data_IF_397941699770
#
_entry.id   IF_397941699770
#
_cell.length_a   1.000
_cell.length_b   1.000
_cell.length_c   1.000
_cell.angle_alpha   90.00
_cell.angle_beta   90.00
_cell.angle_gamma   90.00
#
_symmetry.space_group_name_H-M   'P 1'
#
loop_
_entity.id
_entity.type
_entity.pdbx_description
1 polymer ?
#
# COMPACT_ATOMS: atom_id res chain seq x y z
N UNK A 1 -5.79 14.47 33.30
CA UNK A 1 -7.35 14.25 33.08
C UNK A 1 -6.75 13.32 31.73
N UNK A 2 -6.66 11.72 31.72
CA UNK A 2 -6.28 11.07 30.61
C UNK A 2 -7.65 10.80 29.19
N UNK A 3 -7.92 11.56 28.65
CA UNK A 3 -9.44 11.42 28.10
C UNK A 3 -8.79 10.13 27.70
N UNK A 4 -9.92 8.66 27.89
CA UNK A 4 -10.13 7.53 27.21
C UNK A 4 -10.57 8.10 25.83
N UNK A 5 -10.20 7.61 24.38
CA UNK A 5 -10.66 7.94 23.52
C UNK A 5 -11.19 6.06 22.83
N UNK A 6 -12.78 6.15 23.13
CA UNK A 6 -13.53 5.09 22.78
C UNK A 6 -13.25 4.85 21.41
N UNK A 7 -12.48 3.94 21.37
CA UNK A 7 -12.01 2.91 20.35
C UNK A 7 -13.32 2.47 19.38
N UNK A 8 -14.00 2.11 18.29
CA UNK A 8 -14.71 2.25 17.99
C UNK A 8 -14.55 0.19 17.67
N UNK A 9 -15.34 -0.45 18.27
CA UNK A 9 -15.75 -2.06 18.48
C UNK A 9 -15.01 -2.88 17.37
N UNK A 10 -15.93 -2.21 16.27
CA UNK A 10 -15.64 -3.17 14.47
C UNK A 10 -14.46 -2.53 13.70
N UNK A 11 -13.46 -1.43 14.08
CA UNK A 11 -12.46 -1.01 14.14
C UNK A 11 -11.47 -2.06 14.61
N UNK A 12 -11.27 -2.47 15.59
CA UNK A 12 -10.34 -3.80 16.44
C UNK A 12 -10.67 -5.12 15.19
N UNK A 13 -11.93 -5.28 15.10
CA UNK A 13 -12.12 -6.23 14.49
C UNK A 13 -11.18 -6.65 13.17
N UNK A 14 -11.11 -5.72 12.27
CA UNK A 14 -10.53 -5.73 10.98
C UNK A 14 -8.72 -5.88 10.80
N UNK A 15 -8.34 -5.49 12.25
CA UNK A 15 -7.20 -5.77 12.28
C UNK A 15 -6.49 -7.29 13.04
N UNK A 16 -7.57 -7.77 13.66
CA UNK A 16 -7.78 -9.08 14.74
C UNK A 16 -7.87 -10.00 13.37
N UNK A 17 -8.48 -10.44 12.36
CA UNK A 17 -9.01 -10.95 11.37
C UNK A 17 -8.08 -11.81 10.55
N UNK A 18 -7.02 -9.90 10.42
CA UNK A 18 -6.17 -10.37 9.43
C UNK A 18 -4.61 -10.49 9.86
N UNK A 19 -4.65 -10.48 10.94
CA UNK A 19 -3.67 -11.58 12.04
C UNK A 19 -3.97 -12.95 12.56
N UNK A 20 -5.09 -13.15 12.56
CA UNK A 20 -5.88 -14.59 12.54
C UNK A 20 -5.80 -15.00 11.25
N UNK A 21 -6.05 -14.42 10.54
CA UNK A 21 -6.01 -15.38 8.93
C UNK A 21 -4.39 -15.72 8.80
N UNK A 22 -3.05 -14.87 8.74
CA UNK A 22 -1.80 -14.80 8.71
C UNK A 22 -1.44 -15.73 9.66
N UNK A 23 -1.89 -16.20 10.63
CA UNK A 23 -1.32 -16.87 11.61
C UNK A 23 -2.68 -18.41 11.24
N UNK A 24 -3.65 -18.49 11.02
CA UNK A 24 -3.96 -19.60 10.39
C UNK A 24 -3.55 -20.08 9.66
N UNK A 25 -3.23 -19.73 8.30
CA UNK A 25 -2.66 -19.63 6.73
C UNK A 25 -1.30 -20.81 7.11
N UNK A 26 -0.10 -20.00 8.25
CA UNK A 26 0.76 -20.46 8.96
C UNK A 26 0.47 -21.99 9.71
N UNK A 27 -0.49 -21.62 10.28
CA UNK A 27 -0.88 -22.79 11.19
C UNK A 27 -1.71 -23.78 10.24
N UNK A 28 -2.26 -23.92 9.28
CA UNK A 28 -2.73 -25.07 8.62
C UNK A 28 -1.83 -25.48 7.57
N UNK A 29 -0.66 -24.91 7.27
CA UNK A 29 0.28 -25.34 6.36
C UNK A 29 1.24 -26.26 7.55
N UNK A 30 1.49 -25.77 8.52
CA UNK A 30 1.77 -26.81 9.61
C UNK A 30 1.27 -28.37 9.77
N UNK A 31 -0.64 -28.10 10.13
CA UNK A 31 -0.84 -28.88 10.30
C UNK A 31 -2.08 -30.01 9.08
N UNK A 32 -1.35 -29.63 7.79
CA UNK A 32 -1.80 -30.76 6.76
C UNK A 32 -0.83 -31.88 6.13
N UNK A 33 0.04 -32.05 7.39
CA UNK A 33 1.16 -32.37 7.19
C UNK A 33 1.30 -34.05 7.40
N UNK A 34 0.22 -34.97 6.96
CA UNK A 34 0.16 -36.10 7.60
C UNK A 34 1.47 -37.13 6.60
N UNK A 35 2.49 -37.43 7.49
CA UNK A 35 3.68 -38.10 7.41
C UNK A 35 3.86 -38.88 5.86
N UNK A 36 4.80 -38.45 5.42
CA UNK A 36 6.30 -38.93 4.96
C UNK A 36 7.31 -38.24 3.64
N UNK A 37 8.05 -38.62 4.42
CA UNK A 37 9.21 -37.70 3.87
C UNK A 37 9.59 -36.05 4.21
N UNK A 38 9.66 -35.90 5.79
CA UNK A 38 10.61 -34.32 5.52
C UNK A 38 11.85 -34.27 4.39
N UNK A 39 11.14 -33.33 3.70
CA UNK A 39 12.31 -32.24 3.30
C UNK A 39 12.30 -30.82 4.11
N UNK A 40 13.47 -31.01 4.98
CA UNK A 40 13.93 -29.96 5.68
C UNK A 40 13.76 -28.64 4.52
N UNK A 41 13.58 -27.99 4.62
CA UNK A 41 13.86 -26.54 3.42
C UNK A 41 14.87 -26.16 3.81
N UNK A 42 16.40 -26.23 3.07
CA UNK A 42 17.82 -26.34 3.92
C UNK A 42 17.51 -24.89 4.15
N UNK A 43 17.92 -24.32 5.36
CA UNK A 43 17.95 -22.94 6.20
C UNK A 43 19.06 -22.09 5.27
N UNK A 44 18.82 -21.32 4.93
CA UNK A 44 20.13 -20.64 4.08
C UNK A 44 20.96 -19.57 4.67
N UNK A 45 22.47 -20.15 4.38
CA UNK A 45 23.71 -19.75 5.08
C UNK A 45 23.60 -18.49 5.09
N UNK A 46 24.53 -17.97 6.13
CA UNK A 46 24.69 -16.14 5.68
C UNK A 46 24.82 -15.78 4.57
N UNK A 47 25.98 -16.35 3.78
CA UNK A 47 26.47 -15.40 2.94
C UNK A 47 25.24 -15.60 1.56
N UNK A 48 24.31 -16.38 1.59
CA UNK A 48 22.93 -16.68 0.94
C UNK A 48 22.04 -15.62 1.06
N UNK A 49 21.86 -15.34 2.40
CA UNK A 49 21.11 -13.89 2.57
C UNK A 49 22.05 -12.60 2.48
N UNK A 50 23.01 -12.35 2.90
CA UNK A 50 23.19 -11.10 2.87
C UNK A 50 24.76 -11.02 1.56
N UNK A 51 24.40 -11.82 0.16
CA UNK A 51 24.72 -12.10 -1.61
C UNK A 51 25.19 -10.70 -1.83
N UNK A 52 24.11 -9.87 -1.76
CA UNK A 52 23.90 -8.92 -2.67
C UNK A 52 23.98 -7.33 -1.65
N UNK A 53 24.58 -7.17 -0.38
CA UNK A 53 25.22 -6.30 0.36
C UNK A 53 27.00 -6.08 -0.23
N UNK A 54 27.77 -5.20 -0.22
CA UNK A 54 28.82 -4.68 -0.73
C UNK A 54 29.49 -5.18 0.55
N UNK A 55 30.88 -6.00 0.19
CA UNK A 55 31.81 -6.49 1.48
C UNK A 55 32.83 -5.24 1.52
N UNK A 56 32.91 -4.97 2.60
CA UNK A 56 34.37 -4.04 3.02
C UNK A 56 35.06 -5.14 3.94
N UNK A 57 36.36 -4.99 3.30
CA UNK A 57 37.61 -5.79 4.80
C UNK A 57 38.45 -4.79 5.34
N UNK A 58 38.49 -5.83 6.67
CA UNK A 58 39.03 -4.37 7.42
C UNK A 58 40.03 -5.66 8.30
N UNK A 59 41.57 -4.74 7.50
CA UNK A 59 42.56 -5.84 8.21
C UNK A 59 43.20 -5.31 9.65
N UNK A 60 43.17 -5.90 11.07
CA UNK A 60 43.87 -5.52 11.91
C UNK A 60 45.36 -5.67 11.91
N UNK A 61 46.23 -5.04 11.60
CA UNK A 61 47.46 -5.49 11.98
C UNK A 61 48.38 -5.86 13.04
N UNK A 62 49.18 -6.51 13.03
CA UNK A 62 49.86 -7.19 14.28
C UNK A 62 50.73 -5.92 14.90
N UNK A 63 50.14 -5.62 16.61
CA UNK A 63 51.15 -4.83 16.87
C UNK A 63 52.81 -5.01 16.92
N UNK A 64 53.03 -6.57 16.76
CA UNK A 64 54.55 -7.06 16.75
C UNK A 64 55.08 -6.91 14.85
N UNK A 65 56.34 -5.83 15.10
CA UNK A 65 56.83 -5.66 13.93
C UNK A 65 58.08 -6.74 14.12
N UNK A 66 58.70 -7.02 15.03
CA UNK A 66 60.14 -7.48 15.01
C UNK A 66 59.79 -9.08 16.07
N UNK A 67 60.19 -9.96 15.63
CA UNK A 67 60.48 -11.46 16.49
C UNK A 67 60.49 -10.87 18.23
N UNK A 68 59.97 -11.30 18.79
CA UNK A 68 60.27 -11.20 20.38
C UNK A 68 61.35 -12.48 21.00
N UNK A 69 61.90 -13.40 20.27
CA UNK A 69 62.63 -13.84 20.14
C UNK A 69 63.86 -13.73 19.84
N UNK A 70 64.42 -13.12 18.72
CA UNK A 70 65.37 -12.92 17.81
C UNK A 70 65.56 -11.34 17.26
N UNK A 71 64.48 -10.68 17.29
CA UNK A 71 64.82 -9.54 17.05
C UNK A 71 64.85 -9.17 15.23
N UNK A 72 64.82 -9.96 14.65
CA UNK A 72 64.25 -9.79 13.07
C UNK A 72 63.01 -9.52 12.74
N UNK A 73 63.05 -8.16 11.56
CA UNK A 73 61.89 -8.04 11.13
C UNK A 73 60.65 -9.20 10.85
N UNK A 74 59.28 -9.14 11.48
CA UNK A 74 58.56 -9.97 10.82
C UNK A 74 57.94 -9.87 9.54
N UNK A 75 57.62 -10.50 8.54
CA UNK A 75 57.02 -10.33 7.50
C UNK A 75 55.66 -10.67 7.83
N UNK A 76 54.31 -10.22 6.67
CA UNK A 76 52.69 -10.73 6.70
C UNK A 76 53.19 -11.69 6.10
N UNK A 77 52.43 -12.78 6.42
CA UNK A 77 52.59 -14.25 5.96
C UNK A 77 51.40 -14.77 4.95
N UNK A 78 49.98 -13.87 5.39
CA UNK A 78 48.47 -13.67 4.83
C UNK A 78 47.53 -13.28 6.28
N UNK A 79 45.99 -13.31 5.47
CA UNK A 79 45.63 -12.62 6.60
C UNK A 79 44.41 -13.66 6.90
N UNK A 80 43.94 -13.94 8.16
CA UNK A 80 43.11 -15.03 8.45
C UNK A 80 41.61 -14.55 9.20
N UNK A 81 40.45 -15.05 8.33
CA UNK A 81 39.40 -14.84 8.86
C UNK A 81 39.08 -15.07 10.02
N UNK A 82 38.11 -13.96 11.05
CA UNK A 82 38.06 -14.06 12.29
C UNK A 82 36.29 -13.85 12.84
N UNK A 83 35.90 -12.90 11.82
CA UNK A 83 34.26 -12.68 12.05
C UNK A 83 33.59 -11.91 11.07
N UNK A 84 32.52 -11.70 10.82
CA UNK A 84 31.81 -10.59 10.09
C UNK A 84 30.66 -10.67 10.93
N UNK A 85 30.76 -8.68 10.56
CA UNK A 85 29.79 -7.77 11.44
C UNK A 85 28.85 -7.19 10.31
N UNK A 86 27.90 -7.54 10.98
CA UNK A 86 26.49 -6.29 9.70
C UNK A 86 26.84 -4.85 10.24
N UNK A 87 27.16 -3.83 9.42
CA UNK A 87 27.46 -2.36 9.63
C UNK A 87 26.64 -1.22 8.97
N UNK A 88 25.83 -0.67 9.74
CA UNK A 88 24.56 0.43 9.56
C UNK A 88 25.44 1.69 9.77
N UNK A 89 25.40 2.43 8.52
CA UNK A 89 25.71 3.75 8.36
C UNK A 89 24.55 4.61 8.39
N UNK A 90 24.15 5.14 9.63
CA UNK A 90 23.04 6.17 9.90
C UNK A 90 22.94 7.70 9.06
N UNK A 91 21.81 7.68 8.28
CA UNK A 91 21.82 9.04 7.32
C UNK A 91 22.64 10.19 7.98
N UNK A 92 23.37 10.60 6.56
CA UNK A 92 23.86 11.93 7.14
C UNK A 92 23.16 13.48 6.29
N UNK A 93 22.69 14.65 6.66
CA UNK A 93 22.74 15.96 5.79
C UNK A 93 23.37 16.50 6.05
N UNK A 94 23.63 17.42 4.43
CA UNK A 94 24.57 18.14 4.29
C UNK A 94 24.07 19.12 3.01
N UNK A 95 25.00 20.55 3.47
CA UNK A 95 24.08 21.61 2.36
C UNK A 95 25.07 21.37 1.12
N UNK A 96 24.32 21.36 0.23
CA UNK A 96 24.59 21.23 -1.39
C UNK A 96 25.03 23.21 -1.69
N UNK A 97 25.73 23.79 -2.02
CA UNK A 97 25.52 24.98 -2.56
C UNK A 97 25.97 25.13 -4.27
N UNK A 98 24.90 25.47 -5.26
CA UNK A 98 25.13 25.39 -6.64
C UNK A 98 25.94 26.83 -7.19
N UNK A 99 26.79 26.64 -7.82
CA UNK A 99 27.52 27.79 -8.16
C UNK A 99 27.36 27.70 -9.94
N UNK A 100 26.89 28.58 -11.14
CA UNK A 100 27.48 28.76 -12.18
C UNK A 100 28.27 29.29 -12.16
N UNK A 101 29.49 28.84 -13.38
CA UNK A 101 30.79 29.42 -14.20
C UNK A 101 30.11 31.00 -14.69
N UNK A 102 30.99 31.81 -14.93
CA UNK A 102 30.34 32.95 -15.84
C UNK A 102 31.69 33.28 -16.28
N UNK A 103 31.29 33.04 -17.76
CA UNK A 103 32.29 33.28 -18.21
C UNK A 103 32.72 34.32 -19.57
N UNK A 104 33.37 35.59 -19.58
CA UNK A 104 33.57 36.79 -20.60
C UNK A 104 34.35 36.32 -21.89
N UNK A 105 33.81 37.10 -22.60
CA UNK A 105 34.88 36.91 -24.24
C UNK A 105 35.62 37.99 -24.24
N UNK A 106 37.10 38.11 -24.09
CA UNK A 106 38.06 38.98 -23.64
C UNK A 106 38.17 39.99 -24.94
N UNK A 107 37.41 39.35 -26.22
CA UNK A 107 37.77 40.26 -27.45
C UNK A 107 36.70 40.76 -27.48
N UNK A 108 35.58 40.69 -27.11
CA UNK A 108 34.22 41.09 -27.49
C UNK A 108 33.50 42.82 -26.31
N UNK A 109 33.47 43.92 -26.71
CA UNK A 109 33.11 44.84 -25.68
C UNK A 109 34.14 45.62 -24.78
N UNK A 110 35.58 45.84 -25.87
CA UNK A 110 36.49 46.50 -25.93
C UNK A 110 36.72 47.16 -26.75
N UNK A 111 36.69 48.42 -26.83
CA UNK A 111 36.90 50.03 -27.71
C UNK A 111 38.81 49.88 -28.14
N UNK A 112 38.85 48.57 -28.82
CA UNK A 112 40.17 48.64 -29.48
C UNK A 112 39.76 48.38 -30.89
N UNK A 113 41.00 48.45 -31.86
CA UNK A 113 40.82 48.35 -33.11
C UNK A 113 40.93 46.88 -33.26
N UNK A 114 41.02 45.75 -32.47
CA UNK A 114 40.61 44.59 -32.93
C UNK A 114 39.05 43.81 -32.55
N UNK A 115 38.27 44.77 -31.76
CA UNK A 115 37.14 44.58 -30.99
C UNK A 115 36.12 43.97 -32.43
N UNK A 116 35.76 42.70 -32.29
CA UNK A 116 34.93 41.80 -33.19
C UNK A 116 33.48 42.07 -32.86
N UNK A 117 33.40 42.77 -31.75
CA UNK A 117 31.48 43.36 -31.64
C UNK A 117 31.70 44.06 -30.29
N UNK A 118 30.87 45.39 -30.51
CA UNK A 118 30.62 46.26 -29.52
C UNK A 118 30.27 46.26 -28.24
N UNK A 119 29.45 45.07 -28.12
CA UNK A 119 28.80 44.29 -27.15
C UNK A 119 29.85 43.40 -26.21
N UNK A 120 29.53 43.35 -24.78
CA UNK A 120 30.31 42.48 -24.17
C UNK A 120 29.34 40.83 -24.28
N UNK A 121 30.48 40.31 -24.39
CA UNK A 121 29.50 38.99 -24.50
C UNK A 121 29.85 38.16 -22.92
N UNK A 122 29.08 38.03 -22.00
CA UNK A 122 29.23 37.21 -21.25
C UNK A 122 28.16 35.73 -21.60
N UNK A 123 28.53 34.48 -20.84
CA UNK A 123 27.87 33.56 -21.09
C UNK A 123 27.69 32.70 -19.46
N UNK A 124 26.66 32.29 -19.22
CA UNK A 124 26.49 31.82 -17.80
C UNK A 124 26.56 30.08 -17.80
N UNK A 125 27.24 29.38 -16.93
CA UNK A 125 26.58 28.19 -16.99
C UNK A 125 25.26 27.50 -16.62
N UNK A 126 24.48 26.32 -16.79
CA UNK A 126 23.09 26.19 -16.39
C UNK A 126 23.42 25.65 -15.16
N UNK A 127 22.80 25.62 -14.08
CA UNK A 127 22.48 25.03 -12.96
C UNK A 127 21.21 23.87 -12.89
N UNK A 128 20.76 22.96 -12.49
CA UNK A 128 19.60 22.36 -12.28
C UNK A 128 18.35 23.23 -11.92
N UNK A 129 17.56 22.70 -12.02
CA UNK A 129 16.01 23.78 -11.64
C UNK A 129 15.90 22.93 -10.27
N UNK A 130 15.56 23.87 -9.18
CA UNK A 130 14.80 23.34 -7.88
C UNK A 130 13.57 22.65 -7.94
N UNK A 131 13.33 21.48 -7.45
CA UNK A 131 12.18 20.54 -7.52
C UNK A 131 10.89 21.23 -6.93
N UNK A 132 10.92 22.36 -6.28
CA UNK A 132 9.64 23.02 -6.18
C UNK A 132 9.83 24.54 -6.15
N UNK A 133 9.43 25.77 -6.73
CA UNK A 133 9.86 26.80 -6.79
C UNK A 133 10.24 27.41 -5.00
N UNK A 134 11.68 28.15 -5.29
CA UNK A 134 11.91 28.08 -3.50
C UNK A 134 12.00 27.62 -2.76
N UNK A 135 12.31 26.36 -3.20
CA UNK A 135 12.50 25.05 -2.34
C UNK A 135 14.25 24.99 -1.96
N UNK A 136 14.87 24.53 -0.86
CA UNK A 136 15.82 23.84 -0.69
C UNK A 136 16.16 22.76 -0.35
N UNK A 137 15.08 21.97 -0.88
CA UNK A 137 15.64 20.12 -0.29
C UNK A 137 15.64 19.81 -1.99
N UNK A 138 16.95 18.28 -1.71
CA UNK A 138 16.80 17.82 -2.92
C UNK A 138 15.99 16.22 -3.37
N UNK A 139 15.51 16.15 -4.82
CA UNK A 139 14.81 15.27 -5.33
C UNK A 139 14.96 14.04 -4.36
N UNK A 140 15.46 13.83 -3.52
CA UNK A 140 15.94 12.75 -2.71
C UNK A 140 15.53 12.57 -1.06
N UNK A 141 15.78 13.82 -0.69
CA UNK A 141 14.85 14.43 0.57
C UNK A 141 13.61 14.29 0.29
N UNK A 142 13.08 15.01 -0.79
CA UNK A 142 11.37 14.86 -1.09
C UNK A 142 10.95 12.99 -0.79
N UNK A 143 11.58 12.76 -1.85
CA UNK A 143 11.52 10.78 -1.25
C UNK A 143 11.27 10.63 -0.56
N UNK A 144 12.75 10.65 0.13
CA UNK A 144 12.50 10.65 1.40
C UNK A 144 11.21 10.90 2.49
N UNK A 145 11.29 12.19 2.73
CA UNK A 145 10.06 12.61 3.26
C UNK A 145 8.44 11.72 3.08
N UNK A 146 8.55 11.19 1.40
CA UNK A 146 7.19 10.66 1.10
C UNK A 146 7.27 9.21 1.39
N UNK A 147 8.64 8.58 1.14
CA UNK A 147 8.66 7.59 1.59
C UNK A 147 8.41 6.61 3.67
N UNK A 148 8.94 7.63 4.05
CA UNK A 148 9.04 7.40 5.35
C UNK A 148 7.28 7.75 5.45
N UNK A 149 7.08 8.81 5.16
CA UNK A 149 5.48 9.25 6.01
C UNK A 149 4.52 8.24 5.20
N UNK A 150 4.29 7.42 4.19
CA UNK A 150 3.26 6.99 3.30
C UNK A 150 3.82 5.22 3.08
N UNK A 151 5.17 4.88 3.03
CA UNK A 151 5.32 3.66 3.13
C UNK A 151 5.44 3.13 4.22
N UNK A 152 6.18 3.94 5.58
CA UNK A 152 6.44 3.09 6.63
C UNK A 152 5.72 4.09 7.31
N UNK A 153 5.02 4.84 7.40
CA UNK A 153 3.82 5.49 8.15
C UNK A 153 3.97 6.49 9.17
N UNK A 154 5.34 7.11 9.03
CA UNK A 154 6.16 7.92 10.08
C UNK A 154 5.21 9.02 10.33
N UNK A 155 5.13 10.03 11.09
CA UNK A 155 4.60 11.20 11.50
C UNK A 155 5.31 12.42 10.91
N UNK A 156 4.99 13.59 10.04
CA UNK A 156 5.54 14.80 9.49
C UNK A 156 6.67 15.24 10.99
N UNK A 157 6.05 14.82 12.37
CA UNK A 157 6.47 16.10 13.76
C UNK A 157 7.32 15.15 13.71
N UNK A 158 7.51 13.36 13.98
CA UNK A 158 8.52 12.46 13.98
C UNK A 158 10.18 13.06 12.84
N UNK A 159 9.80 13.01 12.23
CA UNK A 159 10.85 13.43 10.98
C UNK A 159 11.10 14.61 11.26
N UNK A 160 10.33 15.90 11.60
CA UNK A 160 10.76 17.14 11.84
C UNK A 160 11.74 17.20 12.71
N UNK A 161 11.46 16.10 13.84
CA UNK A 161 12.40 16.06 15.10
C UNK A 161 13.77 15.02 14.70
N UNK A 162 13.45 13.69 13.97
CA UNK A 162 14.59 13.29 13.44
C UNK A 162 15.34 14.47 12.96
N UNK A 163 15.15 15.28 11.24
CA UNK A 163 15.79 16.43 11.01
C UNK A 163 16.57 17.06 12.13
N UNK A 164 16.23 17.46 13.11
CA UNK A 164 16.85 18.43 13.71
C UNK A 164 17.60 17.80 14.73
N UNK A 165 17.76 16.58 14.87
CA UNK A 165 18.47 15.71 15.33
C UNK A 165 19.89 15.43 14.83
N UNK A 166 19.54 15.95 13.47
CA UNK A 166 20.69 15.87 12.24
C UNK A 166 20.61 17.24 12.01
N UNK A 167 20.81 18.47 13.21
CA UNK A 167 20.87 19.51 13.32
C UNK A 167 20.34 20.33 11.55
N UNK A 168 19.13 19.66 11.05
CA UNK A 168 18.04 20.49 10.30
C UNK A 168 16.83 20.84 10.99
N UNK A 169 17.02 21.95 11.06
CA UNK A 169 15.46 22.76 11.73
C UNK A 169 14.92 22.58 10.54
N UNK A 170 13.89 21.82 9.95
CA UNK A 170 13.01 21.81 9.32
C UNK A 170 11.07 21.48 10.04
N UNK A 171 10.80 22.35 10.17
CA UNK A 171 9.18 22.22 11.03
C UNK A 171 8.23 21.70 10.39
N UNK A 172 7.17 21.25 11.24
CA UNK A 172 6.06 19.93 10.94
C UNK A 172 5.45 21.30 9.62
N UNK A 173 4.90 22.27 9.70
CA UNK A 173 4.52 22.73 8.43
C UNK A 173 5.33 22.57 7.09
N UNK A 174 6.14 23.31 7.04
CA UNK A 174 7.62 23.22 6.12
C UNK A 174 6.97 21.88 5.39
N UNK A 175 7.14 20.69 6.31
CA UNK A 175 7.40 19.43 5.40
C UNK A 175 5.63 19.45 4.51
N UNK A 176 4.81 19.67 5.66
CA UNK A 176 3.38 19.50 5.35
C UNK A 176 3.30 20.11 3.51
N UNK A 177 3.43 21.30 3.63
CA UNK A 177 3.37 22.19 2.37
C UNK A 177 4.25 21.96 1.38
N UNK A 178 5.46 20.96 1.60
CA UNK A 178 6.31 20.69 0.93
C UNK A 178 5.62 19.30 0.20
N UNK A 179 5.06 18.38 1.11
CA UNK A 179 4.08 17.50 0.98
C UNK A 179 2.93 17.54 -0.60
N UNK A 180 2.47 18.46 0.40
CA UNK A 180 0.91 18.93 -0.33
C UNK A 180 1.32 19.51 -2.12
N UNK A 181 2.56 20.47 -2.40
CA UNK A 181 2.71 20.91 -3.34
C UNK A 181 3.42 20.11 -4.56
N UNK A 182 4.44 19.62 -3.78
CA UNK A 182 4.89 17.87 -4.57
C UNK A 182 3.88 17.36 -5.23
N UNK A 183 2.47 16.39 -4.11
CA UNK A 183 1.89 15.87 -4.97
C UNK A 183 0.72 16.62 -5.71
N UNK A 184 0.68 18.06 -6.01
CA UNK A 184 -0.17 18.53 -6.85
C UNK A 184 0.44 18.20 -8.04
N UNK A 185 1.68 19.03 -8.00
CA UNK A 185 2.77 19.14 -8.82
C UNK A 185 2.90 17.77 -9.94
N UNK A 186 3.78 16.48 -8.62
CA UNK A 186 4.08 15.31 -9.59
C UNK A 186 3.18 14.37 -9.55
N UNK A 187 2.58 13.96 -8.27
CA UNK A 187 1.98 12.75 -8.01
C UNK A 187 0.45 12.68 -8.59
N UNK A 188 0.07 13.89 -8.74
CA UNK A 188 -1.56 13.99 -9.13
C UNK A 188 -1.82 13.78 -10.89
N UNK A 189 -0.69 14.37 -11.68
CA UNK A 189 -1.20 14.25 -12.85
C UNK A 189 -0.89 12.45 -13.69
N UNK A 190 0.18 11.81 -12.91
CA UNK A 190 0.12 10.34 -12.29
C UNK A 190 -1.02 9.29 -12.45
N UNK A 191 -1.68 9.99 -10.99
CA UNK A 191 -2.75 9.42 -10.42
C UNK A 191 -3.88 9.88 -11.53
N UNK A 192 -4.03 10.30 -12.20
CA UNK A 192 -4.75 10.96 -13.05
C UNK A 192 -4.73 10.20 -14.24
N UNK A 193 -3.54 9.80 -14.66
CA UNK A 193 -3.44 8.55 -15.81
C UNK A 193 -3.66 7.16 -15.31
N UNK A 194 -3.38 7.03 -14.13
CA UNK A 194 -3.57 5.60 -13.10
C UNK A 194 -4.92 5.23 -13.37
N UNK A 195 -5.65 6.65 -12.83
CA UNK A 195 -6.96 6.36 -12.91
C UNK A 195 -8.07 5.99 -14.14
N UNK A 196 -7.03 6.62 -15.36
CA UNK A 196 -7.71 6.45 -16.85
C UNK A 196 -7.34 4.96 -17.14
N UNK A 197 -6.06 4.15 -16.66
CA UNK A 197 -6.05 2.73 -16.56
C UNK A 197 -6.88 1.77 -16.10
N UNK A 198 -7.01 2.47 -14.91
CA UNK A 198 -7.83 1.56 -13.86
C UNK A 198 -9.59 1.79 -14.69
N UNK A 199 -9.77 2.09 -15.23
CA UNK A 199 -11.26 2.22 -15.59
C UNK A 199 -11.33 1.32 -17.13
N UNK A 200 -10.04 0.90 -17.69
CA UNK A 200 -10.09 -0.08 -18.86
C UNK A 200 -10.10 -1.48 -18.28
N UNK A 201 -9.70 -1.62 -16.82
CA UNK A 201 -9.98 -2.72 -15.83
C UNK A 201 -10.94 -3.86 -16.27
N UNK A 202 -10.85 -5.28 -16.24
CA UNK A 202 -12.28 -5.67 -16.33
C UNK A 202 -13.29 -5.95 -14.60
N UNK A 203 -11.85 -6.25 -13.68
CA UNK A 203 -12.59 -6.44 -12.41
C UNK A 203 -11.89 -4.87 -11.31
N UNK A 204 -12.55 -4.14 -10.76
CA UNK A 204 -12.39 -3.27 -9.77
C UNK A 204 -12.73 -4.18 -8.37
N UNK A 205 -11.96 -3.50 -7.47
CA UNK A 205 -12.18 -3.97 -6.04
C UNK A 205 -12.60 -2.40 -5.56
N UNK A 206 -13.23 -2.58 -4.85
CA UNK A 206 -13.62 -1.10 -4.10
C UNK A 206 -14.09 -1.12 -2.64
N UNK A 207 -13.47 -0.73 -1.73
CA UNK A 207 -13.65 -0.40 -0.21
C UNK A 207 -13.17 0.91 0.23
N UNK A 208 -13.79 1.45 1.54
CA UNK A 208 -13.59 2.76 1.97
C UNK A 208 -13.18 2.61 3.53
N UNK A 209 -12.45 3.64 4.13
CA UNK A 209 -12.58 3.76 5.15
C UNK A 209 -12.41 5.05 5.79
N UNK A 210 -12.53 5.22 7.18
CA UNK A 210 -12.78 6.48 8.02
C UNK A 210 -11.65 7.46 7.65
N UNK A 211 -11.23 8.97 7.98
CA UNK A 211 -10.59 9.67 7.91
C UNK A 211 -11.12 11.09 8.68
N UNK A 212 -10.18 11.48 9.40
CA UNK A 212 -11.14 12.32 10.16
C UNK A 212 -9.89 13.73 9.42
N UNK A 213 -10.88 15.04 8.88
CA UNK A 213 -9.99 16.10 8.63
C UNK A 213 -10.47 17.35 8.94
N UNK A 214 -9.44 17.75 9.77
CA UNK A 214 -9.90 19.39 11.07
C UNK A 214 -10.69 20.44 10.23
N UNK A 215 -9.96 21.01 9.03
CA UNK A 215 -10.43 22.30 8.88
C UNK A 215 -11.09 21.48 7.36
N UNK A 216 -12.17 21.05 7.26
CA UNK A 216 -13.26 21.36 6.12
C UNK A 216 -14.18 22.40 5.92
N UNK A 217 -14.85 22.79 5.01
CA UNK A 217 -15.52 24.10 4.70
C UNK A 217 -16.77 23.75 5.66
N UNK A 218 -17.80 24.57 6.54
CA UNK A 218 -18.80 24.26 7.28
C UNK A 218 -19.24 22.60 7.67
N UNK A 219 -17.94 22.08 7.98
CA UNK A 219 -17.61 20.79 8.92
C UNK A 219 -17.15 20.54 10.31
N UNK A 220 -17.37 20.49 11.47
CA UNK A 220 -17.17 20.25 12.92
C UNK A 220 -15.46 19.23 12.16
N UNK A 221 -14.74 19.64 13.19
CA UNK A 221 -13.50 19.01 13.47
C UNK A 221 -13.91 17.59 13.50
N UNK A 222 -14.49 16.94 14.10
CA UNK A 222 -14.98 15.34 14.86
C UNK A 222 -15.58 15.10 13.61
N UNK A 223 -16.22 15.50 12.62
CA UNK A 223 -16.63 14.59 11.40
C UNK A 223 -15.80 13.62 10.62
N UNK A 224 -16.70 12.72 10.23
CA UNK A 224 -15.72 11.33 9.54
C UNK A 224 -15.76 11.75 8.16
N UNK A 225 -15.03 12.11 7.77
CA UNK A 225 -14.51 11.95 6.41
C UNK A 225 -14.15 10.15 5.79
N UNK A 226 -14.04 10.28 4.60
CA UNK A 226 -13.59 8.94 3.47
C UNK A 226 -12.63 9.11 2.86
N UNK A 227 -11.62 7.51 3.31
CA UNK A 227 -10.49 7.52 2.22
C UNK A 227 -11.39 6.28 1.44
N UNK A 228 -11.46 6.27 0.00
CA UNK A 228 -12.00 5.29 -0.72
C UNK A 228 -10.73 4.86 -1.18
N UNK A 229 -10.84 3.42 -1.58
CA UNK A 229 -9.95 2.71 -2.71
C UNK A 229 -10.43 1.79 -3.71
N UNK A 230 -9.85 2.11 -4.71
CA UNK A 230 -10.46 1.34 -6.09
C UNK A 230 -9.05 0.50 -6.62
N UNK A 231 -8.96 -0.42 -6.45
CA UNK A 231 -7.75 -1.08 -7.45
C UNK A 231 -8.41 -2.07 -8.31
N UNK A 232 -7.09 -2.67 -8.46
CA UNK A 232 -6.77 -4.40 -9.04
C UNK A 232 -5.45 -4.73 -8.81
N UNK A 233 -4.84 -5.97 -8.87
CA UNK A 233 -3.81 -6.65 -8.26
C UNK A 233 -2.43 -5.19 -8.48
N UNK A 234 -2.53 -5.00 -9.91
CA UNK A 234 -1.73 -4.08 -10.41
C UNK A 234 -1.87 -2.27 -10.17
N UNK A 235 -2.97 -2.21 -9.67
CA UNK A 235 -3.30 -0.56 -9.57
C UNK A 235 -3.96 -0.47 -8.46
N UNK A 236 -3.47 0.83 -7.41
CA UNK A 236 -4.16 0.92 -5.91
C UNK A 236 -4.30 2.53 -6.10
N UNK A 237 -5.06 3.07 -6.37
CA UNK A 237 -5.89 4.56 -6.39
C UNK A 237 -6.81 4.89 -5.11
N UNK A 238 -6.40 5.50 -4.17
CA UNK A 238 -6.97 6.23 -3.13
C UNK A 238 -8.23 7.76 -3.69
N UNK A 239 -8.56 7.20 -2.67
CA UNK A 239 -9.65 9.08 -3.18
C UNK A 239 -10.09 9.43 -1.47
N UNK A 240 -10.23 10.74 -1.19
CA UNK A 240 -10.33 11.31 -0.56
C UNK A 240 -11.91 11.87 -0.47
N UNK A 241 -13.09 11.81 0.13
CA UNK A 241 -13.87 12.76 0.24
C UNK A 241 -14.57 13.11 1.41
N UNK A 242 -15.20 13.65 1.37
CA UNK A 242 -15.81 14.18 2.70
C UNK A 242 -17.50 13.14 3.40
N UNK A 243 -17.78 12.88 2.40
CA UNK A 243 -18.69 12.30 2.80
C UNK A 243 -18.79 10.63 2.13
N UNK A 244 -19.75 9.66 2.82
CA UNK A 244 -20.24 8.41 2.31
C UNK A 244 -20.67 8.00 1.21
N UNK A 245 -21.11 9.31 0.28
CA UNK A 245 -22.50 9.29 -0.55
C UNK A 245 -21.81 8.44 -1.49
N UNK A 246 -22.58 7.39 -2.09
CA UNK A 246 -22.62 6.27 -3.36
C UNK A 246 -22.46 7.45 -4.66
N UNK A 247 -22.59 8.89 -4.93
CA UNK A 247 -22.34 9.74 -5.83
C UNK A 247 -20.79 9.82 -6.23
N UNK A 248 -19.85 9.55 -4.71
CA UNK A 248 -18.36 9.76 -4.66
C UNK A 248 -18.14 8.77 -5.60
N UNK A 249 -18.69 7.47 -5.56
CA UNK A 249 -18.33 6.27 -6.41
C UNK A 249 -18.23 5.97 -7.75
N UNK A 250 -20.10 6.87 -8.01
CA UNK A 250 -20.21 7.19 -9.15
C UNK A 250 -19.48 8.44 -10.12
N UNK A 251 -19.05 9.18 -9.51
CA UNK A 251 -18.37 10.00 -9.85
C UNK A 251 -16.80 9.38 -10.31
N UNK A 252 -15.96 8.98 -9.41
CA UNK A 252 -15.07 8.48 -9.70
C UNK A 252 -15.15 7.26 -10.98
N UNK A 253 -15.55 6.06 -10.49
CA UNK A 253 -16.21 5.36 -11.40
C UNK A 253 -16.72 5.54 -12.89
N UNK A 254 -17.15 7.09 -12.82
CA UNK A 254 -17.56 7.64 -14.78
C UNK A 254 -17.32 6.89 -15.78
N UNK A 255 -17.46 6.39 -16.44
CA UNK A 255 -17.58 6.07 -18.03
C UNK A 255 -17.08 4.18 -17.30
N UNK A 256 -16.55 3.85 -16.55
CA UNK A 256 -16.80 2.53 -16.05
C UNK A 256 -17.45 1.59 -16.39
N UNK A 257 -17.36 -0.03 -17.37
CA UNK A 257 -18.59 -0.97 -16.98
C UNK A 257 -18.55 -2.18 -17.18
N UNK A 258 -17.23 -2.57 -16.34
CA UNK A 258 -16.84 -3.75 -16.03
C UNK A 258 -17.42 -4.62 -14.82
N UNK A 259 -16.61 -5.10 -13.89
CA UNK A 259 -17.06 -5.75 -12.72
C UNK A 259 -16.93 -5.08 -11.67
N UNK A 260 -17.88 -4.67 -10.25
CA UNK A 260 -17.34 -4.32 -9.08
C UNK A 260 -17.21 -4.84 -8.33
N UNK A 261 -16.07 -5.41 -7.25
CA UNK A 261 -15.98 -6.16 -6.19
C UNK A 261 -16.33 -5.32 -5.07
N UNK A 262 -16.94 -5.69 -4.21
CA UNK A 262 -16.92 -4.42 -3.12
C UNK A 262 -18.41 -5.33 -2.19
N UNK A 263 -18.32 -4.80 -0.70
CA UNK A 263 -19.08 -4.88 0.58
C UNK A 263 -20.52 -5.02 0.41
N UNK A 264 -21.66 -5.00 1.28
CA UNK A 264 -22.77 -4.41 1.06
C UNK A 264 -23.07 -3.02 1.27
N UNK A 265 -22.49 -2.45 1.00
CA UNK A 265 -22.80 -1.02 0.90
C UNK A 265 -23.70 -0.44 -0.14
N UNK A 266 -24.54 -0.04 0.26
CA UNK A 266 -26.04 0.49 -0.46
C UNK A 266 -25.28 1.71 -1.33
N UNK A 267 -24.62 2.60 -1.21
CA UNK A 267 -24.19 3.47 -2.18
C UNK A 267 -23.59 2.90 -3.16
N UNK A 268 -22.71 1.93 -3.33
CA UNK A 268 -22.49 1.63 -4.70
C UNK A 268 -23.46 0.76 -5.73
N UNK A 269 -25.37 0.81 -4.90
CA UNK A 269 -26.27 0.13 -5.75
C UNK A 269 -26.67 1.40 -6.74
N UNK A 270 -26.21 2.41 -6.42
CA UNK A 270 -26.08 3.88 -7.41
C UNK A 270 -25.50 3.89 -8.67
N UNK A 271 -24.19 2.84 -8.91
CA UNK A 271 -23.52 2.67 -10.07
C UNK A 271 -24.09 2.37 -11.24
N UNK A 272 -24.58 2.79 -12.63
CA UNK A 272 -25.12 2.46 -13.63
C UNK A 272 -24.32 1.88 -14.41
N UNK A 273 -24.15 1.06 -15.32
CA UNK A 273 -23.60 0.19 -15.99
C UNK A 273 -22.91 -0.63 -15.32
N UNK A 274 -22.29 -0.80 -14.23
CA UNK A 274 -21.57 -2.01 -13.35
C UNK A 274 -22.17 -2.59 -13.06
N UNK A 275 -21.28 -3.93 -13.19
CA UNK A 275 -21.94 -5.49 -12.42
C UNK A 275 -21.39 -4.81 -10.78
N UNK A 276 -22.30 -4.91 -9.88
CA UNK A 276 -21.92 -4.91 -8.88
C UNK A 276 -21.69 -6.71 -8.48
N UNK A 277 -20.25 -6.72 -7.78
CA UNK A 277 -20.32 -8.67 -7.09
C UNK A 277 -20.10 -8.07 -5.49
N UNK A 278 -20.59 -9.40 -4.82
CA UNK A 278 -20.84 -8.92 -3.72
C UNK A 278 -19.40 -9.95 -2.83
N UNK A 279 -19.28 -9.86 -1.75
CA UNK A 279 -17.92 -10.53 -0.83
C UNK A 279 -18.34 -11.72 -0.88
N UNK A 280 -17.81 -12.65 -0.52
CA UNK A 280 -18.63 -14.02 0.37
C UNK A 280 -17.87 -13.97 1.59
N UNK A 281 -16.67 -13.40 1.82
CA UNK A 281 -15.73 -13.23 2.88
C UNK A 281 -16.57 -12.65 4.07
N UNK A 282 -17.32 -11.53 3.73
CA UNK A 282 -18.52 -10.61 4.56
C UNK A 282 -19.67 -11.43 5.03
N UNK A 283 -20.65 -12.26 4.01
CA UNK A 283 -21.58 -13.36 4.04
C UNK A 283 -20.40 -14.28 5.15
N UNK A 284 -19.35 -14.94 4.89
CA UNK A 284 -18.99 -15.80 5.95
C UNK A 284 -19.18 -15.07 6.89
N UNK A 285 -18.24 -14.23 7.44
CA UNK A 285 -17.91 -13.66 8.59
C UNK A 285 -19.11 -13.44 9.31
N UNK A 286 -20.73 -13.03 8.88
CA UNK A 286 -21.76 -12.66 9.57
C UNK A 286 -21.89 -14.19 9.94
N UNK A 287 -21.77 -15.47 9.49
CA UNK A 287 -22.51 -16.80 10.08
C UNK A 287 -21.55 -16.88 10.99
N UNK A 288 -20.48 -17.03 11.04
CA UNK A 288 -19.34 -17.09 12.19
C UNK A 288 -19.41 -16.04 13.49
N UNK A 289 -19.33 -14.82 13.28
CA UNK A 289 -20.30 -14.17 14.57
C UNK A 289 -21.37 -14.45 15.22
N UNK A 290 -22.24 -15.03 14.61
CA UNK A 290 -23.59 -15.82 14.63
C UNK A 290 -23.12 -17.34 15.48
N UNK A 291 -21.80 -17.45 15.60
CA UNK A 291 -21.47 -18.88 16.27
C UNK A 291 -21.71 -19.23 17.91
N UNK A 292 -22.77 -19.59 18.19
CA UNK A 292 -22.46 -20.09 19.66
C UNK A 292 -20.64 -19.80 20.59
N UNK A 293 -20.71 -19.96 21.71
CA UNK A 293 -19.21 -19.87 22.40
C UNK A 293 -19.18 -21.10 22.59
N UNK A 294 -20.44 -21.54 23.38
CA UNK A 294 -20.05 -23.26 23.41
C UNK A 294 -19.86 -24.26 22.36
N UNK A 295 -18.54 -25.00 22.53
CA UNK A 295 -18.32 -25.89 21.32
C UNK A 295 -19.16 -26.79 20.87
N UNK A 296 -19.75 -28.02 21.85
CA UNK A 296 -20.91 -28.36 21.70
C UNK A 296 -22.20 -27.99 20.85
N UNK A 297 -22.30 -27.06 21.55
CA UNK A 297 -23.84 -26.28 20.84
C UNK A 297 -23.21 -25.48 19.54
N UNK A 298 -22.25 -24.97 19.03
CA UNK A 298 -21.57 -24.36 17.92
C UNK A 298 -21.62 -25.81 16.60
N UNK A 299 -21.61 -26.76 16.96
CA UNK A 299 -20.91 -28.48 16.36
C UNK A 299 -22.81 -28.59 15.71
N UNK A 300 -23.61 -28.18 16.13
CA UNK A 300 -25.17 -28.23 16.23
C UNK A 300 -25.84 -27.27 15.29
N UNK A 301 -25.13 -26.09 15.50
CA UNK A 301 -25.93 -24.42 15.65
C UNK A 301 -26.41 -24.68 13.98
N UNK A 302 -27.31 -24.20 13.47
CA UNK A 302 -27.43 -23.44 12.05
C UNK A 302 -26.84 -22.37 11.82
N UNK A 303 -25.92 -21.66 12.78
CA UNK A 303 -24.98 -20.44 12.19
C UNK A 303 -23.70 -21.20 11.97
N UNK A 304 -23.28 -22.20 12.39
CA UNK A 304 -22.15 -23.40 11.86
C UNK A 304 -22.32 -24.18 10.67
N UNK A 305 -23.75 -24.59 10.35
CA UNK A 305 -24.37 -24.76 9.00
C UNK A 305 -24.17 -24.23 7.51
N UNK A 306 -24.71 -23.39 8.39
CA UNK A 306 -24.40 -21.76 6.88
C UNK A 306 -23.09 -21.73 6.83
N UNK A 307 -22.40 -21.53 7.88
CA UNK A 307 -20.84 -21.23 7.77
C UNK A 307 -19.78 -22.85 7.61
N UNK A 308 -20.38 -23.82 7.40
CA UNK A 308 -19.32 -25.03 6.51
C UNK A 308 -20.24 -24.94 5.27
N UNK A 309 -21.77 -24.45 4.95
CA UNK A 309 -21.53 -24.55 3.42
C UNK A 309 -21.39 -23.42 2.70
N UNK A 310 -20.69 -22.34 3.11
CA UNK A 310 -19.99 -20.91 2.35
C UNK A 310 -18.60 -21.77 2.40
N UNK A 311 -18.28 -22.11 3.32
CA UNK A 311 -16.21 -22.85 3.49
C UNK A 311 -16.46 -23.67 2.07
N UNK A 312 -17.34 -24.33 1.82
CA UNK A 312 -17.08 -25.41 0.60
C UNK A 312 -16.91 -24.25 -0.23
N UNK A 313 -17.41 -23.08 -0.68
CA UNK A 313 -17.39 -22.05 -2.08
C UNK A 313 -15.94 -21.79 -1.81
N UNK A 314 -15.59 -21.72 -1.07
CA UNK A 314 -14.12 -21.28 -0.54
C UNK A 314 -13.18 -22.11 -0.85
N UNK A 315 -13.05 -23.61 -0.88
CA UNK A 315 -12.56 -25.25 -1.29
C UNK A 315 -12.70 -24.94 -2.23
N UNK A 316 -13.53 -25.04 -3.40
CA UNK A 316 -13.64 -25.16 -4.75
C UNK A 316 -12.56 -23.53 -5.30
N UNK A 317 -13.02 -22.59 -4.70
CA UNK A 317 -12.12 -21.87 -5.05
C UNK A 317 -10.73 -21.76 -5.53
N UNK A 318 -9.96 -22.20 -4.37
CA UNK A 318 -8.86 -22.71 -4.19
C UNK A 318 -8.16 -23.77 -4.84
N UNK A 319 -9.41 -24.90 -5.05
CA UNK A 319 -9.09 -26.30 -6.23
C UNK A 319 -9.33 -25.22 -7.58
N UNK A 320 -9.60 -24.57 -7.91
CA UNK A 320 -9.72 -23.69 -9.27
C UNK A 320 -8.67 -22.76 -9.26
N UNK A 321 -7.85 -22.49 -8.16
CA UNK A 321 -6.97 -21.03 -8.55
C UNK A 321 -5.50 -21.73 -9.78
N UNK A 322 -5.57 -22.91 -10.35
CA UNK A 322 -4.89 -22.95 -11.13
C UNK A 322 -5.21 -23.25 -12.35
N UNK A 323 -6.53 -23.42 -12.51
CA UNK A 323 -7.45 -23.47 -13.75
C UNK A 323 -6.76 -22.44 -14.75
N UNK A 324 -7.19 -22.63 -15.92
CA UNK A 324 -7.54 -21.44 -16.81
C UNK A 324 -8.62 -20.85 -17.27
N UNK A 325 -8.52 -19.51 -17.09
CA UNK A 325 -9.96 -19.24 -17.00
C UNK A 325 -11.26 -19.57 -17.14
N UNK A 326 -11.38 -20.76 -18.43
CA UNK A 326 -12.02 -21.45 -19.27
C UNK A 326 -12.54 -22.34 -18.67
N UNK A 327 -12.03 -23.46 -17.71
CA UNK A 327 -11.68 -24.09 -16.93
C UNK A 327 -12.64 -23.87 -15.48
N UNK A 328 -11.99 -22.73 -14.95
CA UNK A 328 -12.60 -22.61 -13.91
C UNK A 328 -13.83 -22.12 -14.08
N UNK A 329 -14.61 -21.21 -15.29
CA UNK A 329 -15.77 -20.91 -15.77
C UNK A 329 -16.45 -21.86 -15.94
N UNK A 330 -16.18 -23.27 -16.24
CA UNK A 330 -17.15 -24.86 -16.20
C UNK A 330 -17.18 -25.21 -15.03
N UNK A 331 -15.95 -25.31 -14.19
CA UNK A 331 -16.37 -25.65 -12.61
C UNK A 331 -17.40 -24.89 -11.81
N UNK A 332 -17.13 -23.76 -12.12
CA UNK A 332 -18.42 -22.68 -11.08
C UNK A 332 -19.44 -23.11 -11.88
N UNK A 333 -20.03 -22.99 -12.85
CA UNK A 333 -21.12 -23.41 -13.58
C UNK A 333 -21.58 -25.11 -12.99
N UNK A 334 -20.70 -25.88 -12.81
CA UNK A 334 -21.25 -27.72 -12.52
C UNK A 334 -21.01 -27.45 -11.12
N UNK A 335 -20.33 -26.64 -10.35
CA UNK A 335 -20.04 -27.26 -9.16
C UNK A 335 -20.55 -25.67 -8.14
N UNK A 336 -19.55 -24.70 -8.46
CA UNK A 336 -19.91 -23.63 -7.11
C UNK A 336 -21.83 -23.38 -7.07
N UNK A 337 -21.99 -23.63 -8.34
CA UNK A 337 -23.29 -23.06 -8.79
C UNK A 337 -23.97 -24.05 -8.15
N UNK A 338 -24.30 -25.17 -8.05
CA UNK A 338 -25.04 -26.19 -7.30
C UNK A 338 -25.00 -26.17 -5.69
N UNK A 339 -23.92 -25.64 -5.23
CA UNK A 339 -23.38 -25.49 -3.94
C UNK A 339 -23.84 -24.01 -3.73
N UNK A 340 -24.11 -23.29 -4.13
CA UNK A 340 -24.95 -21.99 -4.29
C UNK A 340 -26.65 -22.08 -4.05
N UNK A 341 -27.05 -22.81 -5.17
CA UNK A 341 -28.49 -22.89 -5.20
C UNK A 341 -28.97 -23.81 -4.21
N UNK A 342 -27.64 -24.80 -3.46
CA UNK A 342 -28.36 -25.81 -2.11
C UNK A 342 -28.13 -24.99 -0.70
N UNK A 343 -27.27 -24.00 -0.90
CA UNK A 343 -27.53 -22.95 0.66
C UNK A 343 -28.49 -22.13 0.58
N UNK A 344 -29.05 -21.43 -0.60
CA UNK A 344 -30.01 -20.87 -0.51
C UNK A 344 -31.57 -21.35 -0.27
N UNK A 345 -31.95 -22.55 -0.83
CA UNK A 345 -32.82 -23.34 -0.76
C UNK A 345 -32.71 -23.83 1.18
N UNK A 346 -31.58 -24.07 1.30
CA UNK A 346 -31.60 -24.59 2.91
C UNK A 346 -31.90 -23.30 3.56
N UNK A 347 -31.52 -21.59 3.39
CA UNK A 347 -31.50 -20.83 3.88
C UNK A 347 -32.90 -20.44 4.15
N UNK A 348 -33.97 -21.15 3.21
CA UNK A 348 -35.17 -20.69 3.10
C UNK A 348 -35.76 -21.63 4.62
N UNK A 349 -35.06 -22.86 4.69
CA UNK A 349 -35.80 -23.50 5.97
C UNK A 349 -35.26 -22.71 7.07
N UNK A 350 -34.04 -21.60 7.32
CA UNK A 350 -34.04 -21.32 8.54
C UNK A 350 -34.60 -20.32 9.04
N UNK A 351 -35.50 -20.69 10.34
CA UNK A 351 -35.99 -19.39 10.95
C UNK A 351 -35.23 -18.87 12.34
N UNK A 352 -34.78 -18.00 12.33
CA UNK A 352 -33.94 -17.74 13.51
C UNK A 352 -34.70 -16.21 14.10
N UNK A 353 -34.32 -16.65 15.11
CA UNK A 353 -35.27 -15.64 16.46
C UNK A 353 -34.86 -13.91 15.74
N UNK A 354 -35.78 -12.90 15.57
CA UNK A 354 -35.53 -11.87 15.67
C UNK A 354 -34.39 -11.21 16.06
N UNK A 355 -34.08 -10.43 15.37
CA UNK A 355 -32.43 -9.27 15.89
C UNK A 355 -31.51 -10.44 16.87
N UNK A 356 -31.20 -11.91 16.71
CA UNK A 356 -30.08 -12.48 16.70
C UNK A 356 -28.73 -12.28 15.61
N UNK A 357 -27.72 -12.66 15.95
CA UNK A 357 -26.85 -13.06 14.80
C UNK A 357 -27.14 -13.72 13.33
N UNK A 358 -27.75 -15.02 14.06
CA UNK A 358 -27.81 -16.00 12.49
C UNK A 358 -29.42 -15.21 11.82
N UNK A 359 -30.12 -14.57 12.10
CA UNK A 359 -30.80 -13.48 11.60
C UNK A 359 -30.16 -12.29 10.52
N UNK A 360 -29.25 -11.68 11.15
CA UNK A 360 -28.63 -10.70 10.77
C UNK A 360 -27.88 -11.44 9.92
N UNK A 361 -27.19 -12.49 10.17
CA UNK A 361 -26.32 -13.52 8.96
C UNK A 361 -27.36 -13.40 7.20
N UNK A 362 -28.96 -14.51 7.94
CA UNK A 362 -29.35 -14.95 6.78
C UNK A 362 -29.84 -13.64 6.21
N UNK A 363 -30.71 -12.75 6.45
CA UNK A 363 -30.92 -11.16 6.11
C UNK A 363 -29.81 -10.48 5.05
N UNK A 364 -29.06 -10.42 5.45
CA UNK A 364 -27.35 -10.04 5.11
C UNK A 364 -27.69 -11.14 2.98
N UNK A 365 -27.13 -12.66 3.72
CA UNK A 365 -27.08 -13.16 2.42
C UNK A 365 -28.35 -13.40 1.44
N UNK A 366 -29.66 -12.92 2.00
CA UNK A 366 -31.04 -12.66 1.32
C UNK A 366 -30.74 -11.36 0.55
N UNK A 367 -30.21 -10.10 1.12
CA UNK A 367 -30.45 -8.75 0.70
C UNK A 367 -29.47 -8.81 -0.97
N UNK A 368 -28.28 -9.59 -0.34
CA UNK A 368 -26.64 -10.02 -1.29
C UNK A 368 -27.44 -10.99 -2.75
N UNK A 369 -28.33 -11.61 -2.22
CA UNK A 369 -28.22 -12.89 -2.94
C UNK A 369 -27.42 -12.48 -4.45
N UNK A 370 -28.15 -11.65 -5.25
CA UNK A 370 -27.69 -11.07 -6.76
C UNK A 370 -26.56 -10.73 -7.12
N UNK A 371 -25.75 -10.07 -6.11
CA UNK A 371 -24.53 -9.61 -6.30
C UNK A 371 -23.69 -10.88 -5.82
N UNK A 372 -23.84 -11.41 -4.39
CA UNK A 372 -22.89 -12.81 -4.41
C UNK A 372 -22.88 -14.04 -5.65
N UNK A 373 -23.69 -13.84 -6.21
CA UNK A 373 -24.12 -14.91 -7.43
C UNK A 373 -22.86 -14.23 -8.65
N UNK A 374 -22.79 -13.48 -8.91
CA UNK A 374 -21.92 -12.44 -10.22
C UNK A 374 -20.52 -13.14 -9.94
N UNK A 375 -20.19 -13.66 -9.34
CA UNK A 375 -18.78 -14.15 -9.74
C UNK A 375 -18.88 -15.45 -10.52
N UNK A 376 -19.97 -15.70 -11.06
CA UNK A 376 -20.47 -17.01 -11.65
C UNK A 376 -20.66 -16.53 -12.96
N UNK A 377 -20.78 -15.23 -13.50
CA UNK A 377 -20.96 -14.66 -14.79
C UNK A 377 -19.11 -14.83 -15.34
N UNK A 378 -18.13 -14.26 -14.70
CA UNK A 378 -16.81 -14.10 -15.00
C UNK A 378 -15.81 -14.87 -14.56
N UNK A 379 -15.34 -15.88 -14.81
CA UNK A 379 -13.72 -16.34 -14.25
C UNK A 379 -12.52 -15.54 -13.37
N UNK A 380 -12.92 -14.41 -14.03
CA UNK A 380 -11.92 -13.56 -13.47
C UNK A 380 -12.53 -12.43 -12.40
N UNK A 381 -13.68 -12.83 -11.83
CA UNK A 381 -14.63 -12.07 -10.67
C UNK A 381 -14.05 -13.22 -9.82
N UNK A 382 -13.28 -12.19 -8.43
CA UNK A 382 -12.94 -13.32 -7.14
C UNK A 382 -14.21 -13.60 -6.51
N UNK A 383 -14.28 -14.28 -5.48
CA UNK A 383 -15.01 -14.52 -4.28
C UNK A 383 -15.38 -13.81 -3.64
N UNK A 384 -14.77 -13.09 -3.06
CA UNK A 384 -14.27 -11.95 -1.91
C UNK A 384 -13.64 -10.27 -2.43
N UNK A 385 -13.78 -9.73 -1.50
CA UNK A 385 -13.26 -8.40 -1.58
C UNK A 385 -11.75 -8.33 -1.08
N UNK A 386 -10.99 -9.58 -0.62
CA UNK A 386 -9.80 -9.27 0.19
C UNK A 386 -8.75 -8.33 0.08
N UNK A 387 -8.84 -8.08 -1.64
CA UNK A 387 -7.30 -7.40 -2.28
C UNK A 387 -8.08 -5.94 -2.02
N UNK A 388 -9.47 -5.56 -1.96
CA UNK A 388 -9.52 -3.92 -1.37
C UNK A 388 -9.19 -3.72 0.12
N UNK A 389 -9.37 -4.89 1.12
CA UNK A 389 -9.34 -4.93 2.30
C UNK A 389 -7.90 -4.62 2.59
N UNK A 390 -7.19 -5.26 2.11
CA UNK A 390 -5.53 -5.58 2.39
C UNK A 390 -5.08 -4.11 1.80
N UNK A 391 -5.18 -3.64 0.20
CA UNK A 391 -5.06 -2.10 0.19
C UNK A 391 -5.79 -0.98 0.82
N UNK A 392 -6.58 -1.29 1.63
CA UNK A 392 -7.17 -0.30 2.58
C UNK A 392 -5.76 -0.13 3.80
N UNK A 393 -5.25 -1.29 4.20
CA UNK A 393 -4.49 -1.46 5.28
C UNK A 393 -3.49 -0.75 5.47
N UNK A 394 -2.61 -0.22 4.41
CA UNK A 394 -1.21 0.64 4.77
C UNK A 394 -2.17 2.14 4.96
N UNK A 395 -3.29 2.78 4.35
CA UNK A 395 -3.81 3.68 5.15
C UNK A 395 -4.22 4.17 6.62
N UNK A 396 -4.74 3.20 6.75
CA UNK A 396 -5.09 2.43 8.27
C UNK A 396 -3.91 2.61 9.50
N UNK A 397 -2.73 1.63 9.17
CA UNK A 397 -2.01 1.94 9.81
C UNK A 397 -1.10 3.27 10.24
N UNK A 398 -0.98 4.22 8.71
CA UNK A 398 -0.75 5.36 8.68
C UNK A 398 -1.39 6.13 9.55
N UNK A 399 -2.85 6.17 9.49
CA UNK A 399 -3.44 6.97 10.12
C UNK A 399 -3.56 6.58 11.51
N UNK A 400 -3.71 4.96 12.20
CA UNK A 400 -3.18 5.69 13.82
C UNK A 400 -1.97 6.23 13.88
N UNK A 401 -1.24 6.41 13.27
CA UNK A 401 0.15 7.06 13.91
C UNK A 401 -0.09 8.49 13.80
N UNK A 402 -0.79 9.01 12.51
CA UNK A 402 -0.86 10.68 11.94
C UNK A 402 -2.58 10.85 13.13
N UNK A 403 -3.29 10.20 13.16
CA UNK A 403 -4.44 10.24 13.50
C UNK A 403 -5.25 10.83 13.09
N UNK A 404 -4.92 12.39 12.36
CA UNK A 404 -5.68 12.92 11.48
C UNK A 404 -5.47 14.08 10.27
N UNK A 405 -6.08 13.99 9.02
CA UNK A 405 -5.30 15.62 7.87
C UNK A 405 -5.94 16.51 8.14
N UNK A 406 -4.82 17.56 8.36
CA UNK A 406 -5.09 18.96 8.88
C UNK A 406 -5.97 19.69 8.09
N UNK A 407 -5.89 19.38 6.68
CA UNK A 407 -6.60 19.63 5.45
C UNK A 407 -7.24 19.13 4.46
N UNK A 408 -7.95 19.73 3.84
CA UNK A 408 -8.46 18.68 2.43
C UNK A 408 -7.53 18.37 1.02
N UNK A 409 -6.65 19.47 1.18
CA UNK A 409 -5.68 19.73 0.39
C UNK A 409 -4.49 18.47 1.14
N UNK A 410 -4.36 18.13 2.30
CA UNK A 410 -3.20 17.55 2.87
C UNK A 410 -3.93 16.11 2.99
N UNK A 411 -5.35 15.86 2.86
CA UNK A 411 -5.78 14.05 2.92
C UNK A 411 -5.79 14.43 1.18
N UNK A 412 -6.25 14.92 -0.05
CA UNK A 412 -6.28 14.44 -1.35
C UNK A 412 -4.65 14.26 -1.80
N UNK A 413 -3.76 14.95 -1.08
CA UNK A 413 -1.67 14.64 -1.49
C UNK A 413 -1.37 12.91 -0.77
N UNK A 414 -2.06 13.00 0.47
CA UNK A 414 -2.49 11.61 0.84
C UNK A 414 -2.88 10.61 0.47
N UNK A 415 -3.45 10.68 -0.48
CA UNK A 415 -4.71 10.03 -1.32
C UNK A 415 -3.43 9.70 -2.42
N UNK A 416 -3.28 10.82 -3.02
CA UNK A 416 -2.31 10.52 -4.41
C UNK A 416 -0.84 9.79 -4.08
N UNK A 417 -0.38 9.99 -3.02
CA UNK A 417 1.32 9.54 -2.28
C UNK A 417 0.67 8.08 -2.35
N UNK A 418 -0.24 7.41 -1.17
CA UNK A 418 -0.85 6.40 -1.46
C UNK A 418 -0.92 5.64 -2.63
N UNK A 419 -1.48 6.51 -3.58
CA UNK A 419 -2.03 5.70 -4.54
C UNK A 419 -0.58 5.13 -5.32
N UNK A 420 0.57 6.19 -5.41
CA UNK A 420 1.63 5.98 -6.24
C UNK A 420 2.52 4.70 -5.61
N UNK A 421 2.94 4.95 -4.37
CA UNK A 421 3.40 4.25 -3.43
C UNK A 421 3.03 2.61 -3.93
N UNK A 422 1.79 2.90 -3.09
CA UNK A 422 1.11 1.34 -3.19
C UNK A 422 1.14 0.67 -4.82
N UNK A 423 0.99 1.37 -5.59
CA UNK A 423 0.47 0.80 -7.47
C UNK A 423 2.91 0.65 -7.24
N UNK A 424 3.06 1.35 -7.04
CA UNK A 424 4.41 1.07 -7.60
C UNK A 424 5.00 -0.04 -6.55
N UNK A 425 4.78 -0.45 -5.73
CA UNK A 425 5.23 -1.82 -4.69
C UNK A 425 4.11 -2.80 -5.32
N UNK A 426 2.91 -3.12 -5.77
CA UNK A 426 2.54 -3.67 -6.06
C UNK A 426 2.58 -4.44 -7.37
N UNK A 427 3.61 -3.65 -8.23
CA UNK A 427 4.47 -3.90 -9.32
C UNK A 427 5.77 -4.31 -9.33
N UNK A 428 5.96 -4.51 -7.77
CA UNK A 428 7.63 -4.81 -7.04
C UNK A 428 8.61 -3.46 -7.79
N UNK A 429 7.97 -2.48 -7.84
CA UNK A 429 9.27 -1.23 -8.01
C UNK A 429 9.72 -0.57 -7.25
N UNK A 430 10.79 -0.29 -6.95
CA UNK A 430 11.02 0.61 -5.33
C UNK A 430 10.34 1.69 -5.33
N UNK A 431 9.66 1.61 -4.41
CA UNK A 431 8.80 3.23 -4.35
C UNK A 431 9.80 4.60 -4.12
N UNK A 432 10.89 4.42 -3.45
CA UNK A 432 11.63 5.16 -3.27
C UNK A 432 12.30 5.53 -4.39
N UNK A 433 13.25 4.78 -4.90
CA UNK A 433 13.57 5.02 -6.22
C UNK A 433 12.70 5.25 -7.60
N UNK A 434 11.82 5.17 -7.07
CA UNK A 434 10.79 5.23 -8.56
C UNK A 434 10.46 7.11 -8.27
N UNK A 435 9.92 7.73 -6.56
CA UNK A 435 10.22 8.92 -6.43
C UNK A 435 10.72 9.71 -6.68
N UNK A 436 12.16 9.58 -5.92
CA UNK A 436 13.60 10.05 -6.50
C UNK A 436 13.91 10.43 -8.17
N UNK A 437 13.14 9.54 -8.74
CA UNK A 437 13.47 9.83 -10.42
C UNK A 437 12.30 10.23 -10.93
N UNK A 438 11.00 10.53 -10.19
CA UNK A 438 9.77 11.28 -10.88
C UNK A 438 10.19 13.08 -10.31
N UNK A 439 11.00 13.27 -9.14
CA UNK A 439 10.98 14.63 -8.40
C UNK A 439 12.68 15.15 -8.75
N UNK A 440 13.37 14.24 -9.68
CA UNK A 440 14.82 14.39 -10.18
C UNK A 440 14.21 14.92 -11.43
N UNK A 441 13.31 14.20 -12.71
CA UNK A 441 13.21 14.53 -13.88
C UNK A 441 11.99 14.82 -14.15
N UNK A 442 11.23 14.81 -13.20
CA UNK A 442 9.51 15.60 -13.35
C UNK A 442 8.78 14.43 -14.89
N UNK A 443 9.82 13.46 -15.06
CA UNK A 443 8.78 12.59 -15.86
C UNK A 443 7.76 11.75 -15.27
N UNK A 444 6.21 11.45 -16.14
CA UNK A 444 5.14 11.16 -15.80
C UNK A 444 5.12 9.68 -16.18
N UNK A 445 5.95 8.58 -15.83
CA UNK A 445 6.14 7.29 -16.04
C UNK A 445 5.09 6.57 -15.04
N UNK A 446 4.17 5.95 -15.92
CA UNK A 446 3.49 4.80 -14.76
C UNK A 446 4.06 3.79 -14.19
N UNK A 447 4.01 3.57 -12.74
CA UNK A 447 4.32 2.69 -11.63
C UNK A 447 3.79 1.64 -11.99
N UNK A 448 4.05 0.94 -13.10
CA UNK A 448 4.04 -0.11 -13.61
C UNK A 448 4.75 -1.07 -14.52
N UNK A 449 4.96 -2.15 -14.29
CA UNK A 449 5.74 -3.38 -15.57
C UNK A 449 4.90 -3.12 -16.38
N UNK A 450 5.92 -3.14 -17.83
CA UNK A 450 5.55 -3.37 -19.14
C UNK A 450 5.15 -5.06 -19.20
N UNK A 451 4.68 -5.83 -19.33
CA UNK A 451 4.25 -7.30 -19.75
C UNK A 451 5.54 -7.65 -20.27
#
# INVERSE_FOLDING_TARGET
>A
MTSFVEVNPDQLSLFNEAEKEQSVSEREEEKSIVVNGHSRKKKRTRDEIFKDLPVEEVIHKADVTVCPECQSPMQTIGKEYVHEELVYVPAKMFRRKHYVEVVKCPQCGEYTEKSINDKTVIVKGKAPESVLPKSYFSPELLAHIFYEKYAKAVPLERLSKDFRSMKAEISTPTLANWVIEASERYLKPIYEQLHTELLKERVIHADETVVQVLHEQDRKAKTQSRMWVYCTEKIKLYQYTQTRNGENAETFLKGYTGYLVCDGYDGYNKLKNVTRCGCWAHARRKFYEALPVDEEIRKTSRANEGFERINQLFELERDYSALSPEERYTQRQEHSKKVLDDFYAWLETVNPSQGSGLAKAVQYALNEKSYLYAFLEDPQIPIDNNLAERSVKPFVIGRKNWLFSTSPKGADASAAAYSIINTAQANGIDAKEYLTTIFLTGERRLPLKSE
#
